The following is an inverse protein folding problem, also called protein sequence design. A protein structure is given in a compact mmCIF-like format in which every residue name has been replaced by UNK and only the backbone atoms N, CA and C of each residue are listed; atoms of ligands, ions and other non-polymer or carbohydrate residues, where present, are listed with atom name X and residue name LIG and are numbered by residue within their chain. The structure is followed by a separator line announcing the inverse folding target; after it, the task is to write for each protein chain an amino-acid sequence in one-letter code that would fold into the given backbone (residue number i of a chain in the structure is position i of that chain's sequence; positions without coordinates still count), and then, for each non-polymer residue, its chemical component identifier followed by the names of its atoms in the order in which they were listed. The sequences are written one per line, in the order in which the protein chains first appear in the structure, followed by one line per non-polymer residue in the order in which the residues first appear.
data_IF_370082711347
#
_entry.id   IF_370082711347
#
_cell.length_a   1.000
_cell.length_b   1.000
_cell.length_c   1.000
_cell.angle_alpha   90.00
_cell.angle_beta   90.00
_cell.angle_gamma   90.00
#
_symmetry.space_group_name_H-M   'P 1'
#
loop_
_entity.id
_entity.type
_entity.pdbx_description
1 polymer ?
#
# COMPACT_ATOMS: atom_id res chain seq x y z
N UNK A 1 -13.74 -9.77 36.64
CA UNK A 1 -14.67 -9.14 35.68
C UNK A 1 -13.61 -8.13 34.96
N UNK A 2 -13.63 -8.15 33.61
CA UNK A 2 -13.00 -6.78 32.92
C UNK A 2 -11.94 -7.00 32.12
N UNK A 3 -11.34 -7.66 31.16
CA UNK A 3 -10.71 -6.96 30.37
C UNK A 3 -11.42 -7.23 29.16
N UNK A 4 -12.18 -6.33 28.78
CA UNK A 4 -12.72 -6.23 26.94
C UNK A 4 -11.74 -5.05 26.68
N UNK A 5 -11.17 -5.57 25.78
CA UNK A 5 -10.99 -4.75 24.77
C UNK A 5 -9.49 -5.40 23.99
N UNK A 6 -9.65 -5.72 22.77
CA UNK A 6 -10.64 -4.91 21.40
C UNK A 6 -8.86 -4.46 20.66
N UNK A 7 -7.80 -5.02 20.25
CA UNK A 7 -7.15 -4.48 18.97
C UNK A 7 -6.36 -5.32 18.61
N UNK A 8 -6.86 -6.27 17.49
CA UNK A 8 -5.91 -6.64 16.52
C UNK A 8 -5.45 -5.51 15.95
N UNK A 9 -3.81 -6.47 16.08
CA UNK A 9 -3.04 -4.88 15.65
C UNK A 9 -2.85 -4.91 13.88
N UNK A 10 -3.57 -4.31 13.86
CA UNK A 10 -3.43 -4.28 12.06
C UNK A 10 -2.45 -3.12 12.01
N UNK A 11 -1.74 -3.31 12.66
CA UNK A 11 -0.03 -2.30 12.12
C UNK A 11 0.13 -2.97 10.59
N UNK A 12 -0.62 -2.12 9.96
CA UNK A 12 0.05 -2.07 8.39
C UNK A 12 -0.51 -0.66 7.82
N UNK A 13 0.65 -0.43 7.53
CA UNK A 13 0.37 0.97 6.85
C UNK A 13 1.16 1.93 7.34
N UNK A 14 2.13 2.14 8.34
CA UNK A 14 3.26 3.43 8.84
C UNK A 14 4.43 2.94 8.27
N UNK A 15 4.72 1.98 7.37
CA UNK A 15 5.76 1.94 6.05
C UNK A 15 5.76 3.17 5.02
N UNK A 16 6.55 3.56 4.54
CA UNK A 16 6.78 3.97 3.08
C UNK A 16 6.39 2.57 2.01
N UNK A 17 5.43 2.84 1.26
CA UNK A 17 5.52 1.92 0.42
C UNK A 17 5.41 2.37 -0.74
N UNK A 18 6.16 1.75 -2.05
CA UNK A 18 6.62 2.26 -3.43
C UNK A 18 5.52 1.13 -4.37
N UNK A 19 3.92 2.34 -4.65
CA UNK A 19 3.26 1.63 -5.39
C UNK A 19 3.73 1.92 -7.07
N UNK A 20 3.77 1.19 -8.01
CA UNK A 20 4.12 1.47 -9.50
C UNK A 20 2.64 1.28 -10.26
N UNK A 21 2.52 2.31 -10.98
CA UNK A 21 1.10 2.49 -12.32
C UNK A 21 1.75 1.25 -13.29
N UNK A 22 0.93 0.26 -13.62
CA UNK A 22 1.08 -0.27 -14.50
C UNK A 22 0.50 -0.02 -15.76
N UNK A 23 0.16 1.96 -16.09
CA UNK A 23 -0.40 2.27 -17.13
C UNK A 23 0.30 2.78 -17.58
N UNK A 24 1.38 3.79 -16.69
CA UNK A 24 2.26 4.84 -16.91
C UNK A 24 3.87 4.51 -16.35
N UNK A 25 4.30 3.78 -16.24
CA UNK A 25 4.68 3.36 -15.38
C UNK A 25 5.54 4.03 -14.08
N UNK A 26 4.57 4.82 -13.37
CA UNK A 26 4.88 5.98 -12.44
C UNK A 26 5.16 4.99 -10.95
N UNK A 27 5.98 5.49 -10.39
CA UNK A 27 6.37 4.83 -9.35
C UNK A 27 6.07 6.53 -8.45
N UNK A 28 5.22 5.93 -6.44
CA UNK A 28 4.34 6.73 -5.88
C UNK A 28 4.91 6.18 -4.77
N UNK A 29 5.48 6.83 -3.81
CA UNK A 29 5.88 6.47 -2.55
C UNK A 29 4.53 6.75 -1.56
N UNK A 30 3.59 5.60 -1.35
CA UNK A 30 2.27 6.16 -0.13
C UNK A 30 2.86 5.36 0.90
N UNK A 31 2.52 5.80 2.33
CA UNK A 31 1.65 4.33 3.21
C UNK A 31 1.11 3.90 3.09
N UNK A 32 -0.20 4.34 2.06
CA UNK A 32 -1.52 3.51 1.75
C UNK A 32 -1.77 3.71 0.48
N UNK A 33 -2.26 2.52 -0.17
CA UNK A 33 -2.73 2.49 -1.62
C UNK A 33 -3.43 3.33 -2.40
N UNK A 34 -3.07 4.29 -3.28
CA UNK A 34 -3.73 5.23 -3.93
C UNK A 34 -4.52 5.28 -4.18
N UNK A 35 -5.47 6.04 -4.33
CA UNK A 35 -7.09 5.73 -5.09
C UNK A 35 -6.83 6.22 -6.62
N UNK A 36 -5.83 7.01 -6.89
CA UNK A 36 -5.66 7.47 -8.63
C UNK A 36 -4.46 7.85 -8.53
N UNK A 37 -4.08 7.35 -10.12
CA UNK A 37 -2.62 8.05 -10.75
C UNK A 37 -2.28 9.49 -10.54
N UNK A 38 -1.72 10.53 -10.66
CA UNK A 38 -0.95 11.52 -10.49
C UNK A 38 -0.50 11.89 -12.24
N UNK A 39 -0.17 10.89 -12.23
CA UNK A 39 0.64 10.92 -14.13
C UNK A 39 -0.46 11.07 -15.05
N UNK A 40 -1.21 9.69 -15.16
CA UNK A 40 -2.33 9.47 -15.90
C UNK A 40 -3.96 9.42 -15.70
N UNK A 41 -3.95 9.51 -14.34
CA UNK A 41 -5.52 8.88 -13.76
C UNK A 41 -5.92 7.81 -13.55
N UNK A 42 -4.93 7.42 -13.51
CA UNK A 42 -5.73 5.13 -13.51
C UNK A 42 -6.07 5.28 -12.27
N UNK A 43 -6.86 3.91 -12.32
CA UNK A 43 -7.34 3.93 -11.00
C UNK A 43 -6.30 3.09 -10.22
N UNK A 44 -6.65 2.82 -8.87
CA UNK A 44 -5.81 2.48 -7.79
C UNK A 44 -5.71 0.77 -8.37
N UNK A 45 -6.67 0.08 -9.05
CA UNK A 45 -6.46 -0.97 -9.63
C UNK A 45 -5.65 -1.74 -10.11
N UNK A 46 -4.54 -0.66 -10.84
CA UNK A 46 -3.46 -0.57 -11.98
C UNK A 46 -2.34 -0.64 -11.04
N UNK A 47 -2.48 -0.30 -10.10
CA UNK A 47 -1.05 -0.24 -8.84
C UNK A 47 -0.44 -1.21 -8.03
N UNK A 48 0.78 -1.83 -8.36
CA UNK A 48 1.21 -2.72 -7.98
C UNK A 48 2.41 -2.79 -6.92
N UNK A 49 2.29 -3.16 -5.79
CA UNK A 49 3.48 -2.62 -4.52
C UNK A 49 4.92 -3.11 -4.82
N UNK A 50 5.51 -2.35 -4.73
CA UNK A 50 7.25 -2.71 -5.19
C UNK A 50 8.14 -2.78 -4.09
N UNK A 51 7.46 -2.57 -2.84
CA UNK A 51 8.00 -2.67 -1.46
C UNK A 51 7.70 -3.73 -0.86
N UNK A 52 6.66 -4.65 -1.33
CA UNK A 52 6.91 -6.48 -0.16
C UNK A 52 7.86 -6.92 -0.67
N UNK A 53 8.64 -6.66 -0.14
CA UNK A 53 10.11 -7.78 0.02
C UNK A 53 9.26 -9.40 0.57
N UNK A 54 9.13 -9.89 -0.04
CA UNK A 54 9.08 -11.27 -0.06
C UNK A 54 10.22 -11.76 1.17
N UNK A 55 10.67 -11.45 1.94
CA UNK A 55 11.58 -12.65 2.87
C UNK A 55 11.46 -13.68 2.20
N UNK A 56 11.89 -14.44 1.06
CA UNK A 56 11.73 -15.82 1.48
C UNK A 56 13.03 -16.41 0.53
N UNK A 57 13.83 -16.87 1.92
CA UNK A 57 15.15 -17.78 1.58
C UNK A 57 16.50 -17.45 1.23
#
# INVERSE_FOLDING_TARGET
MTDKTGALRTRAAETPTTWECLTCHFQVVSPTLPRKCPRCGASRVKFLEVGAQAENE
#
